data_IF_955091727688
#
_entry.id   IF_955091727688
#
_cell.length_a   1.000
_cell.length_b   1.000
_cell.length_c   1.000
_cell.angle_alpha   90.00
_cell.angle_beta   90.00
_cell.angle_gamma   90.00
#
_symmetry.space_group_name_H-M   'P 1'
#
loop_
_entity.id
_entity.type
_entity.pdbx_description
1 polymer ?
#
# COMPACT_ATOMS: atom_id res chain seq x y z
N UNK A 1 -15.31 -9.85 6.90
CA UNK A 1 -14.66 -10.75 7.46
C UNK A 1 -13.51 -10.22 8.84
N UNK A 2 -13.22 -10.30 9.53
CA UNK A 2 -12.71 -9.37 10.36
C UNK A 2 -11.14 -10.21 10.33
N UNK A 3 -9.80 -9.40 10.24
CA UNK A 3 -8.55 -9.72 10.05
C UNK A 3 -8.08 -9.25 11.43
N UNK A 4 -7.60 -10.34 12.58
CA UNK A 4 -7.12 -10.31 13.81
C UNK A 4 -5.66 -10.51 13.72
N UNK A 5 -4.94 -11.76 12.78
CA UNK A 5 -3.87 -12.24 13.25
C UNK A 5 -2.68 -11.31 12.33
N UNK A 6 -1.36 -11.46 13.06
CA UNK A 6 -0.59 -10.33 11.86
C UNK A 6 -0.16 -11.45 10.77
N UNK A 7 -0.43 -12.26 10.83
CA UNK A 7 -0.27 -13.31 9.39
C UNK A 7 -1.50 -12.38 8.18
N UNK A 8 -2.64 -12.57 8.82
CA UNK A 8 -3.64 -12.09 8.28
C UNK A 8 -3.09 -10.69 8.09
N UNK A 9 -3.19 -9.87 9.00
CA UNK A 9 -2.28 -8.43 8.68
C UNK A 9 -1.36 -8.40 7.17
N UNK A 10 -0.70 -9.32 7.47
CA UNK A 10 0.47 -9.35 5.89
C UNK A 10 0.34 -9.89 4.79
N UNK A 11 -1.19 -10.89 4.77
CA UNK A 11 -1.46 -11.27 3.61
C UNK A 11 -2.61 -10.15 3.07
N UNK A 12 -3.04 -9.20 4.27
CA UNK A 12 -3.62 -8.06 3.04
C UNK A 12 -2.73 -7.04 2.77
N UNK A 13 -1.37 -6.45 3.51
CA UNK A 13 -0.82 -5.81 2.99
C UNK A 13 -0.67 -6.42 1.51
N UNK A 14 -0.21 -7.34 1.39
CA UNK A 14 0.13 -7.80 0.38
C UNK A 14 -1.37 -7.93 -1.11
N UNK A 15 -2.06 -8.10 -0.72
CA UNK A 15 -2.96 -7.35 -1.42
C UNK A 15 -3.02 -6.16 -2.09
N UNK A 16 -3.20 -5.24 -0.63
CA UNK A 16 -3.09 -3.94 -0.98
C UNK A 16 -1.99 -3.28 -2.11
N UNK A 17 -0.52 -4.13 -1.97
CA UNK A 17 0.76 -3.85 -2.90
C UNK A 17 0.26 -4.01 -3.71
N UNK A 18 -0.59 -4.97 -4.42
CA UNK A 18 -0.42 -5.98 -5.90
C UNK A 18 -1.88 -5.34 -6.42
N UNK A 19 -2.52 -4.73 -5.61
CA UNK A 19 -3.80 -3.92 -6.54
C UNK A 19 -3.52 -2.97 -6.80
N UNK A 20 -2.70 -1.98 -6.22
CA UNK A 20 -1.84 -0.88 -6.37
C UNK A 20 -0.83 -0.70 -7.67
N UNK A 21 -0.37 -1.55 -7.76
CA UNK A 21 1.30 -1.97 -8.61
C UNK A 21 -0.15 -2.43 -9.76
N UNK A 22 -1.35 -3.02 -9.87
CA UNK A 22 -1.88 -3.04 -11.04
C UNK A 22 -2.42 -1.75 -11.78
N UNK A 23 -3.29 -1.20 -10.78
CA UNK A 23 -3.31 0.07 -10.93
C UNK A 23 -2.18 1.24 -11.74
N UNK A 24 -1.04 1.07 -11.07
CA UNK A 24 -0.12 1.89 -11.51
C UNK A 24 0.35 1.68 -13.37
N UNK A 25 0.68 0.18 -13.35
CA UNK A 25 0.50 -0.61 -14.06
C UNK A 25 -0.63 -0.10 -15.50
N UNK A 26 -1.37 -0.21 -15.32
CA UNK A 26 -2.45 0.26 -16.13
C UNK A 26 -2.37 1.83 -16.81
N UNK A 27 -2.22 2.36 -15.67
CA UNK A 27 -1.69 3.95 -15.86
C UNK A 27 -0.64 3.89 -16.42
N UNK A 28 0.13 3.37 -16.66
CA UNK A 28 1.46 3.40 -17.45
C UNK A 28 1.06 3.63 -18.85
N UNK A 29 0.52 2.20 -19.11
CA UNK A 29 0.00 1.52 -20.33
C UNK A 29 -1.26 2.30 -20.88
N UNK A 30 -2.25 3.31 -20.48
CA UNK A 30 -3.08 4.01 -20.69
C UNK A 30 -2.79 6.12 -20.70
N UNK A 31 -1.83 6.54 -20.01
CA UNK A 31 -1.19 7.39 -20.19
C UNK A 31 0.14 7.61 -19.93
N UNK A 32 0.51 8.63 -21.69
CA UNK A 32 2.17 8.06 -21.67
C UNK A 32 2.96 9.45 -21.47
N UNK A 33 1.98 10.44 -20.74
CA UNK A 33 2.59 11.20 -19.39
C UNK A 33 2.85 10.66 -18.30
N UNK A 34 4.14 11.05 -17.98
CA UNK A 34 4.68 10.46 -16.11
C UNK A 34 4.19 8.63 -16.24
N UNK A 35 4.58 8.32 -17.64
CA UNK A 35 4.51 6.42 -17.64
C UNK A 35 5.93 6.03 -16.54
N UNK A 36 6.94 6.95 -16.57
CA UNK A 36 7.98 5.93 -15.84
C UNK A 36 7.66 6.18 -14.48
N UNK A 37 7.12 7.33 -13.85
CA UNK A 37 6.89 7.35 -12.50
C UNK A 37 5.55 6.53 -11.86
N UNK A 38 5.13 5.85 -13.19
CA UNK A 38 3.64 5.29 -12.66
C UNK A 38 4.55 3.55 -13.12
N UNK A 39 4.85 3.69 -13.69
CA UNK A 39 5.77 2.09 -13.75
C UNK A 39 6.56 1.98 -12.68
N UNK A 40 7.31 2.96 -12.01
CA UNK A 40 8.16 3.31 -11.15
C UNK A 40 7.53 2.67 -9.48
N UNK A 41 6.66 3.75 -9.78
CA UNK A 41 5.60 3.21 -8.58
C UNK A 41 5.18 1.42 -8.38
N UNK A 42 4.58 0.96 -9.82
CA UNK A 42 3.99 -0.46 -9.70
C UNK A 42 5.28 -1.62 -9.56
N UNK A 43 6.30 -0.96 -9.70
CA UNK A 43 7.89 -2.03 -9.30
C UNK A 43 7.95 -1.77 -7.93
N UNK A 44 7.64 -0.60 -7.14
CA UNK A 44 7.89 -0.50 -5.64
C UNK A 44 6.83 -1.37 -4.75
N UNK A 45 5.79 -1.35 -5.59
CA UNK A 45 4.63 -2.00 -4.75
C UNK A 45 5.25 -3.61 -4.87
N UNK A 46 5.84 -4.56 -5.65
CA UNK A 46 6.65 -5.56 -5.59
C UNK A 46 5.10 -6.09 -6.16
N UNK A 47 4.34 -6.17 -6.68
CA UNK A 47 3.32 -6.67 -8.12
C UNK A 47 4.38 -7.85 -8.75
N UNK A 48 5.39 -8.16 -9.65
CA UNK A 48 5.62 -8.99 -10.03
C UNK A 48 6.35 -10.11 -9.22
N UNK A 49 6.70 -9.83 -7.96
CA UNK A 49 7.83 -9.89 -7.62
C UNK A 49 7.73 -9.88 -5.55
N UNK A 50 8.47 -11.44 -5.06
CA UNK A 50 8.09 -11.05 -3.65
C UNK A 50 9.16 -10.45 -3.04
N UNK A 51 10.20 -9.53 -4.34
CA UNK A 51 11.21 -8.76 -3.43
C UNK A 51 10.84 -7.36 -4.12
N UNK A 52 9.42 -6.98 -3.99
CA UNK A 52 8.81 -5.24 -3.94
C UNK A 52 9.60 -4.84 -2.56
N UNK A 53 10.09 -3.39 -2.82
CA UNK A 53 10.71 -2.82 -1.36
C UNK A 53 9.86 -3.04 -0.27
N UNK A 54 8.29 -2.70 -0.63
CA UNK A 54 7.48 -2.07 0.66
C UNK A 54 6.70 -3.57 1.13
N UNK A 55 6.86 -4.78 0.36
CA UNK A 55 6.93 -6.10 0.99
C UNK A 55 8.02 -6.55 2.03
N UNK A 56 9.00 -6.33 1.22
CA UNK A 56 10.36 -6.91 1.70
C UNK A 56 10.26 -5.85 3.26
N UNK A 57 10.20 -4.85 3.42
CA UNK A 57 10.17 -4.23 4.18
C UNK A 57 9.20 -5.14 5.76
N UNK A 58 8.04 -5.19 5.27
CA UNK A 58 7.42 -5.69 6.86
C UNK A 58 7.30 -6.91 6.57
N UNK A 59 7.38 -7.73 5.78
CA UNK A 59 8.24 -9.24 5.92
C UNK A 59 9.71 -9.25 6.98
N UNK A 60 10.40 -8.68 6.78
CA UNK A 60 11.54 -8.66 7.44
C UNK A 60 11.25 -8.13 8.76
N UNK A 61 10.27 -7.41 9.44
CA UNK A 61 9.71 -6.85 10.42
C UNK A 61 9.07 -7.91 11.08
N UNK A 62 8.51 -8.94 10.48
CA UNK A 62 7.61 -9.80 10.64
C UNK A 62 8.39 -11.18 11.23
N UNK A 63 9.49 -11.38 9.91
CA UNK A 63 10.01 -12.32 10.37
C UNK A 63 11.23 -12.47 10.94
N UNK A 64 11.64 -11.26 11.12
CA UNK A 64 12.68 -10.20 11.96
C UNK A 64 12.59 -10.70 13.32
N UNK A 65 11.19 -10.88 13.87
CA UNK A 65 10.45 -11.06 15.17
C UNK A 65 10.31 -11.97 15.38
N UNK A 66 10.12 -12.89 14.24
CA UNK A 66 8.99 -14.01 14.60
C UNK A 66 9.57 -15.41 15.92
N UNK A 67 8.79 -15.44 16.55
CA UNK A 67 8.42 -16.19 17.06
C UNK A 67 7.03 -17.15 16.90
N UNK A 68 6.98 -18.54 17.34
CA UNK A 68 5.91 -18.90 16.93
C UNK A 68 4.72 -18.17 17.55
N UNK A 69 4.94 -17.60 19.02
CA UNK A 69 3.84 -16.97 19.52
C UNK A 69 3.26 -15.69 18.58
N UNK A 70 4.14 -14.91 17.35
CA UNK A 70 3.46 -14.03 16.47
C UNK A 70 2.60 -14.46 15.52
N UNK A 71 2.49 -15.81 15.43
CA UNK A 71 1.70 -16.59 14.32
C UNK A 71 0.34 -16.02 15.33
N UNK A 72 0.24 -16.76 16.32
CA UNK A 72 -0.93 -16.32 17.37
C UNK A 72 -1.30 -15.19 17.92
N UNK A 73 -0.70 -14.68 17.30
CA UNK A 73 -0.90 -13.51 17.78
C UNK A 73 -2.23 -12.49 17.51
N UNK A 74 -3.53 -12.05 18.55
CA UNK A 74 -4.41 -11.21 18.09
C UNK A 74 -4.46 -9.67 18.28
N UNK A 75 -3.00 -9.30 17.75
CA UNK A 75 -3.58 -7.88 18.05
C UNK A 75 -4.20 -6.88 17.06
N UNK A 76 -4.88 -7.50 16.11
CA UNK A 76 -5.08 -6.72 15.23
C UNK A 76 -6.71 -6.49 15.27
N UNK A 77 -7.43 -5.51 14.62
CA UNK A 77 -8.68 -5.98 14.19
C UNK A 77 -8.93 -4.78 12.82
N UNK A 78 -8.73 -5.25 11.76
CA UNK A 78 -8.77 -4.83 10.35
C UNK A 78 -10.03 -5.35 10.04
N UNK A 79 -10.77 -4.10 9.73
CA UNK A 79 -11.87 -5.19 8.57
C UNK A 79 -11.62 -4.40 7.28
N UNK A 80 -11.79 -5.11 6.02
CA UNK A 80 -11.15 -5.20 4.87
C UNK A 80 -11.64 -4.28 3.78
N UNK A 81 -13.13 -3.87 4.27
CA UNK A 81 -14.21 -2.98 3.52
C UNK A 81 -13.69 -1.86 3.83
N UNK A 82 -12.86 -1.18 5.31
CA UNK A 82 -12.21 -0.09 5.51
C UNK A 82 -11.59 0.76 4.41
N UNK A 83 -10.55 -0.42 3.63
CA UNK A 83 -9.37 -0.18 3.07
C UNK A 83 -9.38 -0.85 1.41
N UNK A 84 -10.70 -0.62 1.07
CA UNK A 84 -10.87 -1.39 -0.36
C UNK A 84 -10.38 0.00 -1.12
N UNK A 85 -9.96 -1.39 -2.29
CA UNK A 85 -9.39 0.04 -3.01
C UNK A 85 -10.16 0.29 -4.43
N UNK A 86 -10.36 1.47 -4.84
CA UNK A 86 -11.40 1.46 -5.99
C UNK A 86 -10.24 2.24 -6.86
N UNK A 87 -9.94 1.07 -7.85
CA UNK A 87 -9.44 1.10 -8.81
C UNK A 87 -9.71 0.95 -10.52
N UNK A 88 -10.70 0.65 -10.88
CA UNK A 88 -11.44 0.99 -11.84
C UNK A 88 -11.88 2.46 -12.21
N UNK A 89 -11.49 2.48 -13.41
CA UNK A 89 -11.79 3.87 -14.65
C UNK A 89 -12.75 3.79 -15.38
N UNK A 90 -13.15 5.19 -15.63
CA UNK A 90 -13.80 4.72 -17.21
C UNK A 90 -13.03 4.75 -18.05
N UNK A 91 -13.51 4.11 -18.88
CA UNK A 91 -12.88 4.16 -20.49
C UNK A 91 -12.33 5.99 -21.00
N UNK A 92 -13.51 6.79 -20.62
CA UNK A 92 -13.46 8.46 -20.82
C UNK A 92 -12.48 9.06 -20.10
N UNK A 93 -11.46 8.50 -19.09
CA UNK A 93 -11.21 9.27 -18.21
C UNK A 93 -10.09 9.88 -18.58
N UNK A 94 -9.93 10.89 -17.97
CA UNK A 94 -8.92 12.01 -18.45
C UNK A 94 -7.93 11.91 -16.91
N UNK A 95 -6.61 12.11 -17.86
CA UNK A 95 -5.20 12.36 -16.52
C UNK A 95 -5.75 12.61 -15.27
N UNK A 96 -6.24 13.65 -15.08
CA UNK A 96 -6.82 14.60 -13.78
C UNK A 96 -7.55 13.82 -13.47
N UNK A 97 -8.27 12.77 -13.87
CA UNK A 97 -9.38 12.10 -13.18
C UNK A 97 -8.25 10.56 -12.55
N UNK A 98 -7.62 10.43 -13.28
CA UNK A 98 -6.75 8.87 -12.91
C UNK A 98 -5.61 9.86 -11.51
N UNK A 99 -5.22 10.40 -11.97
CA UNK A 99 -4.44 11.08 -10.66
C UNK A 99 -5.33 11.51 -9.48
N UNK A 100 -6.75 11.91 -9.61
CA UNK A 100 -7.46 11.77 -8.39
C UNK A 100 -7.52 10.62 -7.80
N UNK A 101 -7.80 9.65 -8.46
CA UNK A 101 -7.90 8.18 -8.02
C UNK A 101 -6.74 7.36 -7.59
N UNK A 102 -5.77 8.02 -8.08
CA UNK A 102 -4.29 7.57 -7.54
C UNK A 102 -4.33 7.98 -6.03
N UNK A 103 -4.68 9.21 -6.22
CA UNK A 103 -4.54 9.85 -4.75
C UNK A 103 -5.39 9.44 -3.53
N UNK A 104 -6.51 9.03 -4.03
CA UNK A 104 -7.06 8.06 -3.30
C UNK A 104 -6.92 6.51 -3.10
N UNK A 105 -6.41 6.11 -3.40
CA UNK A 105 -5.93 5.15 -3.47
C UNK A 105 -4.65 4.92 -2.47
N UNK A 106 -3.63 5.62 -2.38
CA UNK A 106 -2.85 6.11 -1.42
C UNK A 106 -2.98 6.20 -0.38
N UNK A 107 -4.53 7.17 -0.03
CA UNK A 107 -5.07 7.55 1.26
C UNK A 107 -5.58 6.51 1.87
N UNK A 108 -6.27 5.51 1.02
CA UNK A 108 -6.57 4.30 1.63
C UNK A 108 -5.39 3.18 2.34
N UNK A 109 -4.05 3.14 1.61
CA UNK A 109 -3.19 2.30 1.98
C UNK A 109 -2.40 2.75 2.90
N UNK A 110 -2.63 4.38 3.07
CA UNK A 110 -1.74 4.90 4.21
C UNK A 110 -2.69 4.43 5.34
N UNK A 111 -4.03 4.82 5.27
CA UNK A 111 -4.94 4.80 6.44
C UNK A 111 -4.32 3.09 6.83
N UNK A 112 -4.44 2.21 5.82
CA UNK A 112 -4.05 0.82 6.67
C UNK A 112 -2.99 0.58 7.48
N UNK A 113 -1.99 1.08 6.89
CA UNK A 113 -0.41 1.12 7.62
C UNK A 113 -0.32 1.67 8.89
N UNK A 114 -0.97 2.81 8.72
CA UNK A 114 -1.16 3.55 10.08
C UNK A 114 -2.15 2.97 11.62
N UNK A 115 -2.84 2.53 10.95
CA UNK A 115 -3.92 1.87 11.13
C UNK A 115 -3.45 0.78 12.17
N UNK A 116 -2.65 -0.32 11.13
CA UNK A 116 -1.84 -1.34 11.67
C UNK A 116 -0.90 -1.15 12.76
N UNK A 117 -0.15 -0.48 11.89
CA UNK A 117 1.13 0.50 13.18
C UNK A 117 0.72 0.41 14.36
N UNK A 118 -0.42 1.19 14.49
CA UNK A 118 -0.92 1.42 15.96
C UNK A 118 -1.51 0.34 16.57
N UNK A 119 -2.45 -0.35 15.63
CA UNK A 119 -3.02 -1.86 16.47
C UNK A 119 -1.88 -2.55 16.67
N UNK A 120 -0.50 -2.32 16.17
CA UNK A 120 0.50 -3.71 16.41
C UNK A 120 1.41 -2.89 17.72
N UNK A 121 1.09 -1.72 17.85
CA UNK A 121 2.23 -1.32 18.97
C UNK A 121 2.87 -2.12 20.44
N UNK A 122 1.95 -2.90 20.67
CA UNK A 122 1.92 -3.57 21.78
C UNK A 122 2.98 -4.97 21.29
N UNK A 123 3.37 -4.92 20.05
CA UNK A 123 4.03 -6.33 19.83
C UNK A 123 5.82 -5.53 19.43
N UNK A 124 6.46 -6.14 19.04
CA UNK A 124 8.03 -6.06 19.32
C UNK A 124 8.44 -4.98 18.08
N UNK A 125 8.75 -3.73 18.83
CA UNK A 125 9.13 -3.00 18.30
C UNK A 125 9.57 -2.51 16.79
N UNK A 126 9.85 -3.77 16.09
CA UNK A 126 10.23 -3.70 14.57
C UNK A 126 9.12 -3.99 13.61
N UNK A 127 7.99 -4.26 14.06
CA UNK A 127 6.50 -4.45 13.61
C UNK A 127 6.09 -3.30 13.56
N UNK A 128 5.69 -2.26 14.23
CA UNK A 128 5.17 -1.04 14.28
C UNK A 128 5.91 0.03 13.43
N UNK A 129 7.06 0.16 13.73
CA UNK A 129 8.18 0.63 12.79
C UNK A 129 7.71 0.29 11.34
N UNK A 130 8.10 -0.88 10.86
CA UNK A 130 7.81 -1.31 9.80
C UNK A 130 6.71 -0.85 8.85
N UNK A 131 5.64 -0.76 9.48
CA UNK A 131 4.27 0.02 9.11
C UNK A 131 4.42 1.48 9.01
N UNK A 132 4.63 1.83 10.15
CA UNK A 132 5.18 3.39 10.20
C UNK A 132 5.84 4.42 8.73
N UNK A 133 7.18 3.17 8.45
CA UNK A 133 7.68 3.37 7.18
C UNK A 133 7.19 3.15 6.14
N UNK A 134 6.12 2.27 5.72
CA UNK A 134 5.66 1.95 4.61
C UNK A 134 4.44 3.20 4.72
N UNK A 135 4.05 3.47 5.86
CA UNK A 135 2.99 4.50 5.52
C UNK A 135 3.52 6.05 5.16
N UNK A 136 4.77 6.41 5.56
CA UNK A 136 5.50 7.39 5.11
C UNK A 136 6.28 7.72 3.98
N UNK A 137 6.32 6.23 3.06
CA UNK A 137 6.97 6.11 2.02
C UNK A 137 5.65 6.45 0.97
N UNK A 138 4.56 6.01 1.48
CA UNK A 138 3.13 5.85 0.68
C UNK A 138 2.90 7.02 0.37
N UNK A 139 3.11 7.78 1.70
CA UNK A 139 2.56 9.47 2.00
C UNK A 139 3.62 10.67 1.26
N UNK A 140 4.81 10.03 1.11
CA UNK A 140 5.87 10.47 -0.16
C UNK A 140 5.46 10.44 -1.46
N UNK A 141 4.61 9.40 -1.69
CA UNK A 141 4.29 8.97 -3.52
C UNK A 141 2.90 10.05 -3.53
N UNK A 142 2.23 10.05 -2.01
CA UNK A 142 0.85 10.85 -2.42
C UNK A 142 1.21 12.66 -2.45
N UNK A 143 2.29 12.82 -1.86
CA UNK A 143 2.59 14.23 -2.42
C UNK A 143 2.94 14.20 -3.84
N UNK A 144 3.73 13.56 -3.98
CA UNK A 144 4.50 13.39 -5.47
C UNK A 144 3.01 13.40 -6.45
N UNK A 145 2.05 12.90 -6.49
CA UNK A 145 0.93 12.33 -7.09
C UNK A 145 0.13 13.82 -6.91
N UNK A 146 -0.05 14.43 -6.11
CA UNK A 146 -0.29 15.58 -6.06
C UNK A 146 0.28 16.98 -6.79
N UNK A 147 1.40 17.03 -6.61
CA UNK A 147 2.44 17.76 -7.12
C UNK A 147 2.13 17.40 -9.01
N UNK A 148 1.98 16.39 -9.40
CA UNK A 148 1.51 15.98 -11.07
C UNK A 148 0.36 16.82 -11.00
N UNK A 149 -0.86 16.47 -9.98
CA UNK A 149 -1.94 16.79 -10.72
C UNK A 149 -2.29 18.32 -10.39
N UNK A 150 -1.29 19.03 -9.48
CA UNK A 150 -1.03 20.77 -10.03
C UNK A 150 -0.32 21.08 -10.72
N UNK A 151 0.35 20.62 -11.40
CA UNK A 151 1.08 20.98 -12.97
C UNK A 151 0.20 20.45 -14.06
N UNK A 152 -0.68 20.31 -13.95
CA UNK A 152 -1.67 19.41 -15.32
C UNK A 152 -2.30 20.17 -15.92
N UNK A 153 -2.30 21.28 -15.87
CA UNK A 153 -2.91 22.38 -16.43
C UNK A 153 -1.32 23.26 -17.05
#
# INVERSE_FOLDING_TARGET
>A
MVINTCSGAMSFAKELENGSAQFYQNLSQRFVKDKEAFLSFAKENGEFKENGEFIIQIERAYYGVITDALEGCFAFHINPEEYALKTELAEKAIYSEALGRAIEIEEKIIKFYSDAAEQSKSLMADVPRAFKMVAKKRSNRQSTLKALLDKKD
#
